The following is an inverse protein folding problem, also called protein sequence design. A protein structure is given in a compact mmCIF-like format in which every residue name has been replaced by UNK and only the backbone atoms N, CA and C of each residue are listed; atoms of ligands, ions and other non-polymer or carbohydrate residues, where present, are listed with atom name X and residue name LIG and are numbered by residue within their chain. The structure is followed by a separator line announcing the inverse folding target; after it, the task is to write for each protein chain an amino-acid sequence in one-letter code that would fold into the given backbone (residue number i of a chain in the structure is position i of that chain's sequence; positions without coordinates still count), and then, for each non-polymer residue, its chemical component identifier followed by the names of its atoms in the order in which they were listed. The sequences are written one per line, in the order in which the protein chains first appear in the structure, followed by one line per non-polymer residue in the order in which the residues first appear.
data_IF_983017587010
#
_entry.id   IF_983017587010
#
_cell.length_a   1.000
_cell.length_b   1.000
_cell.length_c   1.000
_cell.angle_alpha   90.00
_cell.angle_beta   90.00
_cell.angle_gamma   90.00
#
_symmetry.space_group_name_H-M   'P 1'
#
loop_
_entity.id
_entity.type
_entity.pdbx_description
1 polymer ?
#
# COMPACT_ATOMS: atom_id res chain seq x y z
N UNK A 1 -3.76 -4.73 19.21
CA UNK A 1 -4.10 -5.67 19.40
C UNK A 1 -4.94 -5.29 17.66
N UNK A 2 -4.58 -6.12 16.47
CA UNK A 2 -4.99 -5.76 14.90
C UNK A 2 -6.36 -6.42 14.78
N UNK A 3 -7.56 -6.58 14.58
CA UNK A 3 -8.76 -6.62 14.13
C UNK A 3 -8.56 -7.26 12.85
N UNK A 4 -8.94 -8.50 12.34
CA UNK A 4 -8.63 -8.81 11.16
C UNK A 4 -10.17 -9.44 10.75
N UNK A 5 -11.07 -8.42 9.97
CA UNK A 5 -12.25 -9.24 9.19
C UNK A 5 -11.68 -9.55 7.65
N UNK A 6 -12.75 -10.42 7.57
CA UNK A 6 -13.15 -11.00 6.25
C UNK A 6 -14.81 -10.23 5.91
N UNK A 7 -14.62 -10.09 4.87
CA UNK A 7 -15.99 -9.90 4.11
C UNK A 7 -16.04 -9.68 2.59
N UNK A 8 -17.49 -10.34 1.98
CA UNK A 8 -17.63 -10.24 0.55
C UNK A 8 -17.88 -8.66 0.47
N UNK A 9 -17.27 -8.61 -1.11
CA UNK A 9 -18.05 -7.29 -1.82
C UNK A 9 -19.73 -7.57 -2.26
N UNK A 10 -20.22 -6.42 -1.98
CA UNK A 10 -21.51 -6.53 -2.50
C UNK A 10 -21.95 -6.43 -3.64
N UNK A 11 -20.88 -6.25 -4.45
CA UNK A 11 -20.87 -5.86 -6.18
C UNK A 11 -20.94 -7.14 -6.83
N UNK A 12 -19.57 -8.33 -6.42
CA UNK A 12 -19.56 -9.21 -7.15
C UNK A 12 -19.16 -10.76 -6.39
N UNK A 13 -19.84 -11.61 -6.38
CA UNK A 13 -19.74 -12.69 -4.89
C UNK A 13 -18.30 -13.73 -5.41
N UNK A 14 -17.91 -13.05 -5.78
CA UNK A 14 -16.17 -13.40 -6.60
C UNK A 14 -14.94 -12.72 -6.16
N UNK A 15 -15.39 -11.82 -5.76
CA UNK A 15 -14.43 -10.82 -4.85
C UNK A 15 -13.88 -11.14 -3.60
N UNK A 16 -13.38 -11.20 -2.95
CA UNK A 16 -12.66 -11.58 -1.33
C UNK A 16 -11.57 -10.55 -0.78
N UNK A 17 -11.78 -9.64 0.68
CA UNK A 17 -11.17 -8.93 0.36
C UNK A 17 -10.48 -9.00 1.91
N UNK A 18 -9.56 -9.22 2.11
CA UNK A 18 -8.90 -9.51 3.94
C UNK A 18 -8.42 -8.20 3.93
N UNK A 19 -9.22 -8.05 5.44
CA UNK A 19 -9.00 -6.04 6.13
C UNK A 19 -8.13 -6.15 7.20
N UNK A 20 -7.85 -5.38 7.54
CA UNK A 20 -7.13 -4.75 8.50
C UNK A 20 -7.37 -3.43 9.32
N UNK A 21 -8.14 -3.35 10.56
CA UNK A 21 -7.90 -2.37 10.83
C UNK A 21 -7.28 -1.27 11.75
N UNK A 22 -6.44 -0.51 11.60
CA UNK A 22 -5.75 0.43 11.66
C UNK A 22 -6.19 1.75 12.02
N UNK A 23 -6.18 2.56 12.79
CA UNK A 23 -6.07 3.46 13.33
C UNK A 23 -7.94 3.96 13.06
N UNK A 24 -8.83 2.79 13.15
CA UNK A 24 -10.26 3.00 13.05
C UNK A 24 -10.48 3.04 11.18
N UNK A 25 -9.13 3.03 10.82
CA UNK A 25 -9.75 2.37 9.22
C UNK A 25 -9.45 1.09 9.02
N UNK A 26 -10.29 0.82 7.98
CA UNK A 26 -10.19 -0.72 7.45
C UNK A 26 -8.84 -0.31 6.18
N UNK A 27 -8.06 -0.66 6.15
CA UNK A 27 -7.05 -1.76 4.93
C UNK A 27 -7.00 -2.64 4.64
N UNK A 28 -7.14 -2.71 3.17
CA UNK A 28 -6.98 -3.69 2.25
C UNK A 28 -5.64 -4.15 2.54
N UNK A 29 -5.22 -5.40 3.39
CA UNK A 29 -4.55 -6.60 2.98
C UNK A 29 -4.18 -7.61 1.79
N UNK A 30 -5.44 -8.35 0.95
CA UNK A 30 -4.78 -9.01 0.50
C UNK A 30 -6.38 -8.89 -0.42
N UNK A 31 -6.40 -9.19 -1.86
CA UNK A 31 -7.54 -9.27 -2.72
C UNK A 31 -7.39 -10.79 -3.36
N UNK A 32 -8.77 -11.51 -3.14
CA UNK A 32 -9.02 -13.01 -3.69
C UNK A 32 -10.07 -12.80 -5.17
N UNK A 33 -9.81 -12.84 -6.04
CA UNK A 33 -10.72 -12.91 -6.71
C UNK A 33 -10.84 -14.42 -7.31
N UNK A 34 -11.89 -14.71 -7.36
CA UNK A 34 -12.07 -16.43 -8.31
C UNK A 34 -12.95 -16.12 -9.59
N UNK A 35 -12.51 -16.28 -10.63
CA UNK A 35 -12.71 -16.09 -11.95
C UNK A 35 -12.38 -17.57 -12.64
N UNK A 36 -13.23 -18.05 -13.56
CA UNK A 36 -13.07 -19.06 -14.56
C UNK A 36 -11.96 -20.07 -14.34
N UNK A 37 -12.26 -20.05 -12.89
CA UNK A 37 -11.60 -21.68 -12.49
C UNK A 37 -10.20 -20.83 -12.11
N UNK A 38 -10.03 -20.12 -12.17
CA UNK A 38 -8.47 -19.19 -11.98
C UNK A 38 -8.63 -18.49 -10.25
N UNK A 39 -7.64 -18.57 -9.31
CA UNK A 39 -7.70 -17.83 -8.46
C UNK A 39 -6.80 -16.95 -8.20
N UNK A 40 -7.08 -15.34 -8.17
CA UNK A 40 -6.18 -14.68 -8.15
C UNK A 40 -5.42 -14.01 -6.83
N UNK A 41 -5.08 -13.83 -6.90
CA UNK A 41 -4.26 -12.96 -5.67
C UNK A 41 -3.62 -12.12 -5.26
N UNK A 42 -3.85 -10.89 -4.87
CA UNK A 42 -3.07 -9.70 -5.24
C UNK A 42 -2.87 -9.47 -3.65
N UNK A 43 -1.03 -9.13 -3.62
CA UNK A 43 -1.02 -8.04 -2.27
C UNK A 43 0.07 -7.37 -2.25
N UNK A 44 0.21 -6.37 -1.50
CA UNK A 44 1.41 -5.76 -2.04
C UNK A 44 3.06 -6.09 -0.80
N UNK A 45 2.69 -7.34 -0.56
CA UNK A 45 4.17 -8.18 0.42
C UNK A 45 3.86 -9.22 0.18
N UNK A 46 5.36 -9.88 0.20
CA UNK A 46 5.67 -11.24 -0.37
C UNK A 46 5.39 -12.55 0.51
N UNK A 47 5.44 -11.43 2.17
CA UNK A 47 5.48 -12.22 3.03
C UNK A 47 3.85 -12.41 3.53
N UNK A 48 3.17 -12.07 3.11
CA UNK A 48 1.64 -11.81 2.72
C UNK A 48 1.10 -13.00 1.95
N UNK A 49 1.93 -12.95 0.64
CA UNK A 49 1.56 -13.56 -0.33
C UNK A 49 1.97 -15.28 0.06
N UNK A 50 3.03 -15.45 0.56
CA UNK A 50 3.55 -16.65 1.37
C UNK A 50 2.40 -17.07 2.20
N UNK A 51 1.89 -16.57 3.18
CA UNK A 51 0.86 -17.02 3.84
C UNK A 51 -0.24 -17.34 3.46
N UNK A 52 -0.66 -16.82 2.20
CA UNK A 52 -1.70 -17.26 1.77
C UNK A 52 -1.93 -18.37 0.80
N UNK A 53 -0.88 -18.24 -0.01
CA UNK A 53 -0.08 -20.09 -0.88
C UNK A 53 -0.14 -20.74 0.30
N UNK A 54 0.31 -20.62 1.54
CA UNK A 54 0.60 -21.80 2.57
C UNK A 54 -1.02 -22.42 2.90
N UNK A 55 -1.93 -21.01 3.39
CA UNK A 55 -3.26 -21.60 3.66
C UNK A 55 -4.01 -22.38 2.47
N UNK A 56 -3.24 -22.00 1.31
CA UNK A 56 -4.42 -22.76 -0.44
C UNK A 56 -3.84 -24.25 -0.29
N UNK A 57 -2.59 -24.57 -0.52
CA UNK A 57 -2.03 -25.78 0.14
C UNK A 57 -2.31 -26.36 0.69
N UNK A 58 -2.88 -26.19 2.06
CA UNK A 58 -3.33 -27.00 2.88
C UNK A 58 -4.61 -27.28 2.65
N UNK A 59 -5.25 -26.02 2.16
CA UNK A 59 -6.94 -26.46 1.85
C UNK A 59 -7.29 -27.48 0.43
N UNK A 60 -6.61 -26.78 -0.18
CA UNK A 60 -6.48 -27.74 -2.08
C UNK A 60 -5.91 -27.94 -2.48
N UNK A 61 -4.52 -29.08 -2.27
CA UNK A 61 -4.25 -29.85 -2.61
C UNK A 61 -3.71 -29.48 -4.24
N UNK A 62 -4.65 -29.97 -4.76
CA UNK A 62 -4.96 -29.95 -6.01
C UNK A 62 -4.66 -28.99 -7.13
N UNK A 63 -4.66 -27.37 -6.19
CA UNK A 63 -4.44 -26.73 -6.84
C UNK A 63 -3.29 -26.57 -7.64
N UNK A 64 -3.22 -26.30 -9.04
CA UNK A 64 -1.97 -26.14 -9.81
C UNK A 64 -1.69 -24.14 -9.61
N UNK A 65 -0.63 -23.75 -9.61
CA UNK A 65 -0.07 -22.91 -9.44
C UNK A 65 0.28 -21.96 -11.11
N UNK A 66 -0.63 -21.60 -11.67
CA UNK A 66 -0.56 -21.10 -13.15
C UNK A 66 0.44 -20.14 -13.38
N UNK A 67 0.88 -19.25 -12.43
CA UNK A 67 1.26 -17.57 -12.67
C UNK A 67 1.82 -17.17 -11.69
N UNK A 68 2.69 -16.62 -11.06
CA UNK A 68 3.68 -16.30 -9.52
C UNK A 68 4.47 -15.14 -10.39
N UNK A 69 4.01 -14.01 -10.29
CA UNK A 69 4.54 -12.57 -10.73
C UNK A 69 4.95 -12.07 -9.32
N UNK A 70 5.77 -11.77 -8.93
CA UNK A 70 6.39 -10.76 -7.74
C UNK A 70 7.49 -9.68 -8.48
N UNK A 71 6.70 -8.62 -7.82
CA UNK A 71 7.99 -7.45 -8.39
C UNK A 71 7.83 -6.64 -6.97
N UNK A 72 9.07 -6.03 -7.15
CA UNK A 72 9.58 -4.58 -6.21
C UNK A 72 9.08 -3.22 -6.30
N UNK A 73 8.69 -2.93 -5.70
CA UNK A 73 7.97 -1.34 -6.10
C UNK A 73 9.59 -0.66 -6.61
N UNK A 74 10.76 -1.16 -6.43
CA UNK A 74 12.06 -0.77 -6.91
C UNK A 74 12.21 -1.42 -8.34
N UNK A 75 11.80 -2.38 -8.85
CA UNK A 75 12.08 -3.31 -10.17
C UNK A 75 10.52 -2.41 -11.24
N UNK A 76 9.80 -2.83 -10.26
CA UNK A 76 8.79 -1.86 -11.42
C UNK A 76 9.14 -0.10 -11.64
N UNK A 77 9.35 0.63 -10.32
CA UNK A 77 9.76 1.52 -10.74
C UNK A 77 11.49 2.28 -11.65
N UNK A 78 12.22 1.08 -11.80
CA UNK A 78 13.15 0.92 -12.47
C UNK A 78 12.77 0.55 -13.85
N UNK A 79 11.96 -0.43 -14.15
CA UNK A 79 11.58 -0.74 -15.69
C UNK A 79 10.51 0.71 -15.80
N UNK A 80 9.68 1.65 -15.28
CA UNK A 80 9.22 2.71 -15.59
C UNK A 80 10.33 3.38 -16.10
N UNK A 81 11.14 3.63 -15.50
CA UNK A 81 12.19 4.77 -15.61
C UNK A 81 12.50 4.38 -17.33
N UNK A 82 12.88 2.97 -17.20
CA UNK A 82 13.57 2.60 -18.81
C UNK A 82 12.75 2.81 -19.88
N UNK A 83 11.26 2.75 -19.52
CA UNK A 83 10.92 2.39 -20.90
C UNK A 83 10.16 3.76 -21.46
N UNK A 84 10.24 4.67 -20.62
CA UNK A 84 9.87 6.24 -20.99
C UNK A 84 8.14 6.36 -20.59
N UNK A 85 7.85 5.50 -19.72
CA UNK A 85 6.41 5.48 -19.94
C UNK A 85 6.05 5.72 -18.03
N UNK A 86 5.37 6.18 -18.31
CA UNK A 86 4.48 6.74 -16.81
C UNK A 86 3.88 5.55 -16.11
N UNK A 87 4.72 6.00 -14.72
CA UNK A 87 4.58 4.63 -13.74
C UNK A 87 3.65 3.86 -13.59
N UNK A 88 3.74 2.37 -13.10
CA UNK A 88 2.61 1.59 -13.01
C UNK A 88 1.56 2.05 -12.04
N UNK A 89 0.67 2.64 -11.84
CA UNK A 89 -0.23 2.46 -10.79
C UNK A 89 -0.85 1.50 -9.81
N UNK A 90 -0.07 1.27 -8.52
CA UNK A 90 -0.58 -0.34 -8.30
C UNK A 90 -1.85 -0.18 -7.90
N UNK A 91 -2.62 -1.16 -8.74
CA UNK A 91 -3.96 -1.16 -8.83
C UNK A 91 -4.69 -1.76 -7.64
N UNK A 92 -5.71 -0.62 -7.63
CA UNK A 92 -6.86 -1.39 -7.02
C UNK A 92 -7.89 -1.09 -8.23
N UNK A 93 -7.65 -2.02 -9.06
CA UNK A 93 -8.77 -1.85 -10.28
C UNK A 93 -10.51 -2.58 -9.45
N UNK A 94 -11.03 -1.87 -8.51
CA UNK A 94 -12.19 -1.36 -7.96
C UNK A 94 -12.52 -0.54 -8.67
N UNK A 95 -13.11 0.21 -9.62
CA UNK A 95 -13.71 1.02 -9.95
C UNK A 95 -13.19 2.74 -9.93
N UNK A 96 -12.90 2.29 -11.37
CA UNK A 96 -12.10 3.95 -12.00
C UNK A 96 -12.62 4.91 -11.36
N UNK A 97 -12.47 5.30 -10.09
CA UNK A 97 -13.23 6.82 -10.01
C UNK A 97 -12.54 7.72 -10.54
N UNK A 98 -13.15 8.60 -11.54
CA UNK A 98 -12.40 9.69 -12.49
C UNK A 98 -11.38 10.36 -11.33
N UNK A 99 -10.69 10.41 -11.43
CA UNK A 99 -9.43 11.03 -10.26
C UNK A 99 -8.94 12.88 -10.86
N UNK A 100 -9.76 13.04 -12.18
CA UNK A 100 -9.62 14.17 -12.52
C UNK A 100 -11.26 14.98 -12.32
N UNK A 101 -12.09 14.43 -11.77
CA UNK A 101 -12.90 15.15 -11.22
C UNK A 101 -12.94 15.53 -9.64
N UNK A 102 -12.85 17.26 -9.26
CA UNK A 102 -12.47 17.94 -8.80
C UNK A 102 -13.15 17.56 -7.49
N UNK A 103 -14.26 17.27 -7.22
CA UNK A 103 -14.87 16.76 -6.10
C UNK A 103 -14.33 15.27 -5.32
N UNK A 104 -13.93 14.47 -6.73
CA UNK A 104 -13.19 13.01 -6.28
C UNK A 104 -11.77 13.53 -5.79
N UNK A 105 -10.69 14.15 -6.48
CA UNK A 105 -9.52 14.97 -6.32
C UNK A 105 -9.47 15.73 -4.51
N UNK A 106 -10.84 16.65 -4.85
CA UNK A 106 -11.05 17.48 -3.29
C UNK A 106 -11.03 16.14 -2.29
N UNK A 107 -11.99 15.31 -2.26
CA UNK A 107 -12.36 13.94 -1.30
C UNK A 107 -10.79 12.89 -1.06
N UNK A 108 -9.75 12.65 -2.18
CA UNK A 108 -8.54 12.15 -2.34
C UNK A 108 -7.80 12.86 -1.53
N UNK A 109 -7.71 14.17 -1.46
CA UNK A 109 -7.04 15.34 -0.90
C UNK A 109 -7.30 15.54 0.71
N UNK A 110 -7.97 14.95 1.07
CA UNK A 110 -8.64 15.03 2.71
C UNK A 110 -8.54 13.59 3.37
N UNK A 111 -8.50 12.34 2.59
CA UNK A 111 -8.34 11.28 2.63
C UNK A 111 -6.52 11.53 2.80
N UNK A 112 -6.09 11.45 1.83
CA UNK A 112 -4.56 11.83 2.00
C UNK A 112 -3.72 12.52 3.08
N UNK A 113 -4.46 13.45 3.51
CA UNK A 113 -3.85 14.39 5.14
C UNK A 113 -4.18 13.28 6.18
N UNK A 114 -5.35 12.97 6.29
CA UNK A 114 -5.92 11.96 7.51
C UNK A 114 -5.07 10.97 7.37
N UNK A 115 -4.28 10.19 6.28
CA UNK A 115 -3.70 9.00 6.19
C UNK A 115 -2.41 9.21 6.72
N UNK A 116 -1.97 10.31 6.14
CA UNK A 116 0.07 11.08 6.34
C UNK A 116 -0.18 11.54 7.81
N UNK A 117 -1.08 12.37 8.32
CA UNK A 117 -1.34 12.02 10.04
C UNK A 117 -1.19 10.75 10.61
N UNK A 118 -2.31 10.26 10.22
CA UNK A 118 -1.56 8.59 11.37
C UNK A 118 -0.55 8.17 10.98
N UNK A 119 0.23 8.26 9.42
CA UNK A 119 1.48 7.72 9.45
C UNK A 119 2.31 8.07 10.37
N UNK A 120 2.03 9.42 10.70
CA UNK A 120 3.45 9.83 11.13
C UNK A 120 3.52 9.55 12.78
N UNK A 121 2.39 8.58 13.00
CA UNK A 121 2.00 8.16 14.45
C UNK A 121 2.23 6.08 14.08
N UNK A 122 2.56 6.02 13.06
CA UNK A 122 2.73 4.18 12.74
C UNK A 122 3.82 3.69 12.87
N UNK A 123 3.76 2.61 13.57
CA UNK A 123 4.73 2.02 13.29
C UNK A 123 5.68 0.98 12.21
N UNK A 124 6.75 1.68 12.26
CA UNK A 124 7.31 1.50 10.89
C UNK A 124 8.56 0.56 10.66
N UNK A 125 8.09 -0.89 10.05
CA UNK A 125 9.40 -1.70 9.88
C UNK A 125 10.62 -1.73 9.55
N UNK A 126 10.36 -0.55 8.47
CA UNK A 126 11.69 0.35 7.88
C UNK A 126 12.63 1.11 8.84
N UNK A 127 12.01 1.54 9.83
CA UNK A 127 12.10 2.73 10.74
C UNK A 127 12.77 1.42 11.80
N UNK A 128 12.89 -0.02 11.81
CA UNK A 128 13.10 -0.95 13.48
C UNK A 128 11.97 -0.42 14.25
N UNK A 129 10.86 -0.43 14.03
CA UNK A 129 9.43 -0.62 14.52
C UNK A 129 9.18 0.53 15.46
N UNK A 130 10.54 1.72 14.88
CA UNK A 130 9.82 3.07 15.50
C UNK A 130 8.71 3.81 14.60
N UNK A 131 8.10 4.92 15.34
CA UNK A 131 7.49 6.21 14.49
C UNK A 131 8.01 6.65 13.90
N UNK A 132 7.31 7.74 12.90
CA UNK A 132 8.12 8.65 11.90
C UNK A 132 8.20 10.02 12.76
N UNK A 133 7.73 9.96 14.37
CA UNK A 133 7.87 10.94 15.13
C UNK A 133 8.70 10.83 15.94
N UNK A 134 8.77 9.76 16.51
CA UNK A 134 10.34 9.20 17.37
C UNK A 134 11.28 9.28 16.76
N UNK A 135 11.19 8.86 15.48
CA UNK A 135 12.43 8.53 14.60
C UNK A 135 13.17 10.02 14.38
N UNK A 136 12.46 11.34 14.09
CA UNK A 136 12.57 12.36 13.81
C UNK A 136 13.50 12.77 15.45
N UNK A 137 12.29 12.42 16.46
CA UNK A 137 13.31 13.13 17.57
C UNK A 137 14.53 12.71 18.06
N UNK A 138 15.14 11.05 17.67
CA UNK A 138 15.93 10.46 17.89
C UNK A 138 17.10 10.63 16.67
N UNK A 139 18.47 11.53 17.29
CA UNK A 139 19.74 11.89 16.60
C UNK A 139 20.41 10.42 15.48
N UNK A 140 20.13 9.43 16.20
CA UNK A 140 20.47 8.26 15.54
C UNK A 140 19.59 7.62 14.76
N UNK A 141 18.79 8.17 15.07
CA UNK A 141 17.61 7.19 13.69
C UNK A 141 16.65 8.01 12.77
N UNK A 142 16.98 9.71 13.20
CA UNK A 142 16.90 10.97 11.96
C UNK A 142 17.09 10.32 10.55
N UNK A 143 18.47 9.62 10.40
CA UNK A 143 19.08 9.65 8.85
C UNK A 143 17.68 8.66 8.18
N UNK A 144 17.60 7.36 8.96
CA UNK A 144 17.00 6.37 8.72
C UNK A 144 15.75 6.62 7.73
N UNK A 145 14.78 7.30 8.79
CA UNK A 145 13.81 8.47 8.17
C UNK A 145 14.05 9.09 7.25
N UNK A 146 15.00 9.89 7.30
CA UNK A 146 15.20 10.91 5.74
C UNK A 146 15.77 10.11 4.59
N UNK A 147 15.91 8.95 4.85
CA UNK A 147 16.36 8.27 3.59
C UNK A 147 15.04 7.34 3.61
N UNK A 148 14.63 6.71 4.00
CA UNK A 148 12.80 6.43 3.70
C UNK A 148 11.85 7.43 2.81
N UNK A 149 11.82 8.76 3.73
CA UNK A 149 11.54 9.97 3.02
C UNK A 149 12.25 10.15 1.63
N UNK A 150 13.17 10.36 1.29
CA UNK A 150 14.04 10.37 0.21
C UNK A 150 13.36 9.47 -0.86
N UNK A 151 12.93 8.12 -0.75
CA UNK A 151 12.28 7.18 -1.32
C UNK A 151 11.13 7.38 -1.79
N UNK A 152 10.02 8.01 -1.43
CA UNK A 152 9.01 8.80 -1.63
C UNK A 152 8.83 10.59 -2.18
N UNK A 153 10.02 10.64 -2.70
CA UNK A 153 10.01 11.93 -3.46
C UNK A 153 9.92 11.61 -4.75
N UNK A 154 8.94 12.19 -5.45
CA UNK A 154 8.40 12.17 -7.01
C UNK A 154 8.55 13.22 -7.40
N UNK A 155 8.71 13.14 -8.80
CA UNK A 155 8.71 14.41 -9.90
C UNK A 155 7.76 15.59 -9.90
N UNK A 156 6.14 14.70 -9.37
CA UNK A 156 4.83 15.00 -9.35
C UNK A 156 3.80 14.93 -8.27
N UNK A 157 3.04 15.39 -7.44
CA UNK A 157 2.38 14.87 -6.36
C UNK A 157 1.25 14.72 -6.90
N UNK A 158 0.98 13.65 -6.66
CA UNK A 158 -0.16 12.96 -7.64
C UNK A 158 -1.56 13.18 -6.71
N UNK A 159 -2.57 13.41 -6.80
CA UNK A 159 -3.98 13.62 -5.78
C UNK A 159 -3.82 11.70 -5.47
N UNK A 160 -4.23 11.54 -4.10
CA UNK A 160 -4.65 10.24 -3.40
C UNK A 160 -3.10 10.20 -3.17
N UNK A 161 -2.03 10.36 -3.33
CA UNK A 161 -0.58 9.36 -2.47
C UNK A 161 0.06 10.68 -1.70
N UNK A 162 0.78 10.34 -0.64
CA UNK A 162 1.51 10.88 0.21
C UNK A 162 2.27 11.54 -0.54
N UNK A 163 2.80 12.75 0.46
CA UNK A 163 3.88 13.69 -0.29
C UNK A 163 4.68 13.83 0.91
N UNK A 164 6.01 13.13 0.33
CA UNK A 164 7.16 13.55 1.05
C UNK A 164 7.52 14.74 1.63
N UNK A 165 7.25 15.61 0.91
CA UNK A 165 7.60 17.26 1.32
C UNK A 165 6.41 17.32 2.47
N UNK A 166 4.98 17.21 2.61
CA UNK A 166 4.15 17.94 3.94
C UNK A 166 4.93 16.64 5.13
N UNK A 167 4.92 15.57 4.68
CA UNK A 167 5.63 14.60 5.97
C UNK A 167 6.88 15.10 6.48
N UNK A 168 7.67 15.91 5.80
CA UNK A 168 9.19 16.30 6.03
C UNK A 168 8.79 18.15 6.54
N UNK A 169 7.82 18.53 6.33
CA UNK A 169 7.25 19.85 7.05
C UNK A 169 6.39 19.37 8.72
N UNK A 170 6.18 18.30 8.25
CA UNK A 170 4.90 18.21 9.72
C UNK A 170 6.52 17.51 10.47
N UNK A 171 7.49 16.75 10.33
CA UNK A 171 8.60 16.43 11.43
C UNK A 171 9.51 17.17 11.49
N UNK A 172 9.07 18.64 10.95
CA UNK A 172 10.50 19.95 11.20
C UNK A 172 11.70 19.09 10.47
N UNK A 173 11.98 18.55 9.46
CA UNK A 173 12.55 17.95 8.62
C UNK A 173 13.19 19.54 7.18
N UNK A 174 12.04 20.25 7.18
CA UNK A 174 12.49 21.31 6.37
C UNK A 174 13.82 22.23 6.62
N UNK A 175 15.19 20.99 5.68
CA UNK A 175 16.40 22.24 5.80
C UNK A 175 16.40 22.24 3.90
#
# INVERSE_FOLDING_TARGET
AVDTGKKPTATSPRTWHEYVVTHGQEKIRATLDWANKELTIQTNSTQRMDRVLGVLRALCPDLVMVTDERTSMKDEYAAAIRSGGGRPTGGSESGMLDQNDPEIRAALEEYIRTYEENWLDDQIPALAGLTPREAAADPTRRQDLITLLASFDRDEEEPGMMSAKRLRAALGLTK
#
